data_IF_387811390587
#
_entry.id   IF_387811390587
#
_cell.length_a   1.000
_cell.length_b   1.000
_cell.length_c   1.000
_cell.angle_alpha   90.00
_cell.angle_beta   90.00
_cell.angle_gamma   90.00
#
_symmetry.space_group_name_H-M   'P 1'
#
loop_
_entity.id
_entity.type
_entity.pdbx_description
1 polymer ?
#
# COMPACT_ATOMS: atom_id res chain seq x y z
N UNK A 1 10.25 2.01 10.63
CA UNK A 1 9.44 1.23 11.71
C UNK A 1 9.32 0.23 11.20
N UNK A 2 8.63 -0.32 10.06
CA UNK A 2 8.21 -1.84 9.31
C UNK A 2 9.00 -2.05 8.77
N UNK A 3 10.17 -1.50 7.85
CA UNK A 3 11.63 -2.28 7.95
C UNK A 3 12.44 -2.62 8.83
N UNK A 4 11.93 -2.50 10.36
CA UNK A 4 13.29 -2.19 11.38
C UNK A 4 12.37 -3.98 11.93
N UNK A 5 10.38 -3.91 12.19
CA UNK A 5 10.21 -5.03 12.35
C UNK A 5 10.09 -6.54 11.31
N UNK A 6 10.44 -5.93 9.70
CA UNK A 6 10.65 -6.95 8.63
C UNK A 6 12.19 -7.75 8.89
N UNK A 7 13.06 -6.39 9.92
CA UNK A 7 14.42 -7.23 9.75
C UNK A 7 14.57 -8.38 11.10
N UNK A 8 13.52 -8.23 12.12
CA UNK A 8 13.51 -9.03 12.94
C UNK A 8 12.86 -10.48 12.95
N UNK A 9 12.14 -10.43 11.49
CA UNK A 9 12.01 -11.78 11.42
C UNK A 9 10.07 -12.07 11.27
N UNK A 10 9.82 -10.45 11.99
CA UNK A 10 8.14 -10.58 12.16
C UNK A 10 7.25 -10.48 10.54
N UNK A 11 6.52 -11.27 10.72
CA UNK A 11 6.13 -11.16 9.23
C UNK A 11 4.30 -10.05 9.80
N UNK A 12 3.73 -9.29 8.74
CA UNK A 12 2.43 -8.38 8.94
C UNK A 12 1.70 -8.34 8.19
N UNK A 13 0.43 -8.13 8.34
CA UNK A 13 -0.24 -8.23 7.41
C UNK A 13 -0.92 -6.33 7.61
N UNK A 14 -0.27 -5.79 6.29
CA UNK A 14 -0.99 -3.72 6.29
C UNK A 14 -2.32 -3.92 5.67
N UNK A 15 -3.42 -3.48 6.87
CA UNK A 15 -4.96 -3.22 5.75
C UNK A 15 -5.15 -1.78 5.92
N UNK A 16 -4.82 -1.03 5.29
CA UNK A 16 -5.01 0.75 4.79
C UNK A 16 -7.00 1.00 4.64
N UNK A 17 -6.92 1.69 5.20
CA UNK A 17 -8.64 2.46 5.04
C UNK A 17 -8.43 3.49 4.41
N UNK A 18 -8.96 3.47 3.27
CA UNK A 18 -9.43 4.73 2.02
C UNK A 18 -10.63 5.67 2.09
N UNK A 19 -11.12 5.60 3.19
CA UNK A 19 -12.65 6.70 3.12
C UNK A 19 -12.20 8.10 3.13
N UNK A 20 -11.23 8.29 3.39
CA UNK A 20 -11.11 9.82 3.68
C UNK A 20 -10.46 10.33 2.24
N UNK A 21 -9.61 9.67 2.22
CA UNK A 21 -9.17 9.93 0.38
C UNK A 21 -10.04 9.55 -0.74
N UNK A 22 -10.95 8.91 -0.98
CA UNK A 22 -12.61 8.58 -1.52
C UNK A 22 -12.73 9.77 -1.46
N UNK A 23 -13.21 10.70 0.12
CA UNK A 23 -14.19 12.01 0.00
C UNK A 23 -13.44 12.91 -0.53
N UNK A 24 -12.26 13.37 -0.44
CA UNK A 24 -11.50 13.94 -0.82
C UNK A 24 -11.57 14.04 -2.45
N UNK A 25 -11.40 12.47 -3.04
CA UNK A 25 -11.66 12.39 -4.49
C UNK A 25 -12.89 13.44 -5.35
N UNK A 26 -13.77 12.70 -4.39
CA UNK A 26 -15.37 12.84 -5.09
C UNK A 26 -15.51 14.60 -4.69
N UNK A 27 -14.86 15.05 -3.20
CA UNK A 27 -14.95 16.67 -3.21
C UNK A 27 -14.52 17.29 -4.71
N UNK A 28 -13.32 16.61 -4.80
CA UNK A 28 -12.50 17.50 -6.24
C UNK A 28 -13.70 17.49 -7.18
N UNK A 29 -13.80 16.01 -7.44
CA UNK A 29 -14.83 15.81 -8.82
C UNK A 29 -16.56 17.04 -8.29
N UNK A 30 -16.91 17.32 -7.42
CA UNK A 30 -17.50 18.38 -7.13
C UNK A 30 -18.99 17.49 -6.97
N UNK A 31 -18.67 16.34 -6.50
CA UNK A 31 -19.66 15.43 -5.94
C UNK A 31 -19.60 15.14 -4.18
N UNK A 32 -20.40 14.70 -3.42
CA UNK A 32 -20.46 14.54 -2.22
C UNK A 32 -20.47 13.32 -2.07
N UNK A 33 -19.95 12.81 -0.81
CA UNK A 33 -20.04 11.24 -0.78
C UNK A 33 -21.29 11.20 0.34
N UNK A 34 -22.20 10.22 -0.16
CA UNK A 34 -23.25 9.72 0.80
C UNK A 34 -23.26 8.75 1.48
N UNK A 35 -23.77 9.14 2.78
CA UNK A 35 -24.07 8.28 4.05
C UNK A 35 -25.03 7.91 4.50
N UNK A 36 -25.21 6.76 4.58
CA UNK A 36 -26.53 6.59 5.16
C UNK A 36 -26.35 6.15 6.98
N UNK A 37 -26.45 7.51 7.74
CA UNK A 37 -25.82 6.90 8.99
C UNK A 37 -24.46 6.37 9.32
N UNK A 38 -23.98 5.45 10.06
CA UNK A 38 -22.56 4.79 9.58
C UNK A 38 -21.81 4.24 8.14
N UNK A 39 -23.16 4.19 7.58
CA UNK A 39 -22.65 3.05 6.54
C UNK A 39 -22.40 4.39 4.75
N UNK A 40 -21.49 3.63 4.28
CA UNK A 40 -21.12 4.74 3.17
C UNK A 40 -22.00 4.09 1.79
N UNK A 41 -22.65 4.45 1.04
CA UNK A 41 -23.40 4.64 0.15
C UNK A 41 -22.66 4.51 -1.13
N UNK A 42 -22.48 3.42 -1.69
CA UNK A 42 -21.88 3.37 -2.94
C UNK A 42 -22.44 3.60 -4.03
N UNK A 43 -22.35 4.96 -4.51
CA UNK A 43 -22.97 5.26 -5.82
C UNK A 43 -22.22 4.79 -6.96
N UNK A 44 -22.33 5.11 -8.10
CA UNK A 44 -21.53 4.78 -9.72
C UNK A 44 -20.08 5.16 -9.06
N UNK A 45 -20.22 6.65 -9.15
CA UNK A 45 -19.01 8.11 -8.77
C UNK A 45 -18.36 7.66 -7.86
N UNK A 46 -18.57 7.28 -6.64
CA UNK A 46 -18.38 6.82 -5.71
C UNK A 46 -17.48 5.44 -5.84
N UNK A 47 -18.07 4.67 -6.33
CA UNK A 47 -16.91 3.26 -7.05
C UNK A 47 -15.79 3.77 -7.87
N UNK A 48 -15.82 4.37 -9.07
CA UNK A 48 -15.29 4.76 -9.65
C UNK A 48 -13.94 5.43 -8.84
N UNK A 49 -14.45 6.32 -8.00
CA UNK A 49 -13.54 6.89 -6.75
C UNK A 49 -12.56 6.51 -6.33
N UNK A 50 -13.52 5.40 -5.74
CA UNK A 50 -12.86 4.39 -4.92
C UNK A 50 -11.77 3.34 -5.53
N UNK A 51 -11.84 2.96 -6.74
CA UNK A 51 -11.37 2.19 -7.34
C UNK A 51 -9.82 2.95 -7.79
N UNK A 52 -9.85 4.43 -7.80
CA UNK A 52 -8.95 5.07 -8.77
C UNK A 52 -7.99 5.25 -7.34
N UNK A 53 -8.73 5.76 -6.30
CA UNK A 53 -7.86 5.70 -4.82
C UNK A 53 -7.34 4.66 -4.46
N UNK A 54 -7.59 3.46 -4.58
CA UNK A 54 -7.58 2.03 -4.32
C UNK A 54 -6.25 1.88 -4.87
N UNK A 55 -6.43 2.24 -6.26
CA UNK A 55 -5.07 1.81 -7.15
C UNK A 55 -3.99 2.61 -7.12
N UNK A 56 -4.12 4.09 -6.82
CA UNK A 56 -2.99 5.05 -6.41
C UNK A 56 -2.19 4.68 -5.15
N UNK A 57 -3.23 4.23 -3.68
CA UNK A 57 -2.65 3.80 -2.94
C UNK A 57 -1.95 2.47 -3.08
N UNK A 58 -2.45 1.53 -3.52
CA UNK A 58 -1.63 0.59 -3.44
C UNK A 58 -0.60 0.32 -4.44
N UNK A 59 -0.28 1.21 -5.35
CA UNK A 59 1.08 1.66 -5.70
C UNK A 59 1.83 2.31 -5.26
N UNK A 60 1.20 3.41 -4.45
CA UNK A 60 2.17 4.48 -3.22
C UNK A 60 2.84 3.29 -2.48
N UNK A 61 1.88 2.34 -1.85
CA UNK A 61 2.19 1.50 -0.75
C UNK A 61 3.50 0.47 -1.56
N UNK A 62 3.41 -0.09 -2.33
CA UNK A 62 4.35 -0.70 -3.10
C UNK A 62 5.53 -0.54 -3.22
N UNK A 63 5.24 0.88 -3.84
CA UNK A 63 6.56 1.51 -4.24
C UNK A 63 7.44 1.96 -2.94
N UNK A 64 6.75 2.51 -1.67
CA UNK A 64 7.27 2.33 -0.50
C UNK A 64 8.07 1.32 0.47
N UNK A 65 7.49 0.36 0.15
CA UNK A 65 8.22 -1.05 0.81
C UNK A 65 8.92 -1.85 0.17
N UNK A 66 8.59 -1.75 -1.29
CA UNK A 66 9.80 -1.86 -2.53
C UNK A 66 11.01 -1.83 -2.03
N UNK A 67 11.88 -2.73 -2.24
CA UNK A 67 13.51 -2.56 -1.94
C UNK A 67 13.43 -1.39 -3.06
N UNK A 68 13.99 -0.22 -2.48
CA UNK A 68 14.76 0.85 -3.47
C UNK A 68 15.64 0.15 -4.61
N UNK A 69 15.70 0.70 -5.38
CA UNK A 69 16.92 0.36 -6.44
C UNK A 69 17.95 -0.24 -5.46
N UNK A 70 18.45 -1.17 -5.88
CA UNK A 70 19.53 -1.65 -5.62
C UNK A 70 20.71 -0.87 -5.75
N UNK A 71 21.56 -0.38 -4.69
CA UNK A 71 22.48 0.58 -4.21
C UNK A 71 23.18 -0.59 -4.62
N UNK A 72 23.69 -0.50 -6.21
CA UNK A 72 24.90 -1.61 -6.85
C UNK A 72 25.94 -0.37 -6.91
N UNK A 73 26.03 0.23 -5.72
CA UNK A 73 27.07 1.16 -5.36
C UNK A 73 27.95 0.88 -4.43
N UNK A 74 28.73 -0.01 -4.24
CA UNK A 74 29.15 -0.80 -2.94
C UNK A 74 30.61 -1.88 -3.74
N UNK A 75 31.13 -1.49 -4.48
CA UNK A 75 31.96 -2.28 -5.51
C UNK A 75 32.69 -2.70 -4.04
N UNK A 76 32.84 -3.28 -3.19
CA UNK A 76 33.81 -3.83 -2.03
C UNK A 76 34.07 -5.23 -2.62
N UNK A 77 35.72 -4.88 -2.95
CA UNK A 77 36.47 -5.86 -3.02
C UNK A 77 36.83 -6.91 -1.68
N UNK A 78 36.11 -7.76 -1.44
CA UNK A 78 36.30 -8.74 -0.22
C UNK A 78 35.13 -10.14 -0.37
N UNK A 79 36.76 -10.67 -0.60
CA UNK A 79 36.44 -12.21 -0.82
C UNK A 79 35.64 -12.94 0.53
N UNK A 80 35.00 -13.45 0.52
CA UNK A 80 34.03 -14.65 1.69
C UNK A 80 33.11 -13.63 2.62
N UNK A 81 31.79 -14.20 2.10
CA UNK A 81 30.75 -14.40 3.42
C UNK A 81 29.32 -13.89 3.13
N UNK A 82 28.81 -14.77 3.08
CA UNK A 82 27.05 -14.36 3.20
C UNK A 82 26.22 -13.43 2.31
N UNK A 83 25.98 -13.59 1.74
CA UNK A 83 24.58 -12.80 1.19
C UNK A 83 23.28 -12.56 1.90
N UNK A 84 22.98 -11.91 2.78
CA UNK A 84 21.82 -11.79 3.68
C UNK A 84 21.39 -10.50 3.13
N UNK A 85 21.29 -9.95 1.43
CA UNK A 85 20.37 -9.05 1.14
C UNK A 85 19.08 -9.37 1.84
N UNK A 86 18.46 -9.26 3.31
CA UNK A 86 16.79 -9.27 3.13
C UNK A 86 16.28 -8.50 2.51
N UNK A 87 16.08 -8.35 0.90
CA UNK A 87 15.15 -7.57 0.16
C UNK A 87 13.77 -8.02 1.01
N UNK A 88 12.90 -6.52 1.11
CA UNK A 88 11.64 -6.62 1.54
C UNK A 88 11.06 -7.13 0.68
N UNK A 89 10.04 -8.65 0.60
CA UNK A 89 9.66 -9.10 -0.63
C UNK A 89 7.73 -8.59 -0.27
N UNK A 90 7.79 -7.65 -1.07
CA UNK A 90 6.30 -7.15 -1.14
C UNK A 90 5.43 -8.00 -1.97
N UNK A 91 4.53 -8.74 -1.62
CA UNK A 91 3.68 -9.50 -1.93
C UNK A 91 1.89 -8.74 -1.71
N UNK A 92 1.39 -8.04 -3.15
CA UNK A 92 0.08 -7.77 -2.48
C UNK A 92 -1.32 -8.41 -3.90
N UNK A 93 -2.55 -8.69 -3.25
CA UNK A 93 -3.48 -8.68 -3.51
C UNK A 93 -4.62 -7.79 -3.27
N UNK A 94 -6.02 -8.72 -3.99
CA UNK A 94 -7.14 -8.17 -3.75
C UNK A 94 -7.76 -9.31 -2.51
N UNK A 95 -7.67 -9.29 -1.11
CA UNK A 95 -7.99 -10.01 -0.16
C UNK A 95 -9.58 -9.49 -0.12
N UNK A 96 -10.38 -10.91 -0.49
CA UNK A 96 -11.82 -10.23 -0.39
C UNK A 96 -12.18 -11.37 1.15
N UNK A 97 -12.39 -10.14 2.21
CA UNK A 97 -12.91 -10.79 3.24
C UNK A 97 -14.20 -10.89 3.01
N UNK A 98 -14.87 -12.10 2.95
CA UNK A 98 -16.43 -12.03 3.04
C UNK A 98 -16.77 -12.76 4.11
N UNK A 99 -17.94 -11.99 4.98
CA UNK A 99 -18.28 -11.86 6.23
C UNK A 99 -19.68 -12.93 6.41
#
# INVERSE_FOLDING_TARGET
>A
DISLLHSFGIKFVLIHGIHVEIDKLLAERGKKANYAGNYYINDSDALEAAMEVVGRIRLSMEAKLSPGPPMLNLRRHGVNGNWHEKTNNVASGNFLGAK
#
